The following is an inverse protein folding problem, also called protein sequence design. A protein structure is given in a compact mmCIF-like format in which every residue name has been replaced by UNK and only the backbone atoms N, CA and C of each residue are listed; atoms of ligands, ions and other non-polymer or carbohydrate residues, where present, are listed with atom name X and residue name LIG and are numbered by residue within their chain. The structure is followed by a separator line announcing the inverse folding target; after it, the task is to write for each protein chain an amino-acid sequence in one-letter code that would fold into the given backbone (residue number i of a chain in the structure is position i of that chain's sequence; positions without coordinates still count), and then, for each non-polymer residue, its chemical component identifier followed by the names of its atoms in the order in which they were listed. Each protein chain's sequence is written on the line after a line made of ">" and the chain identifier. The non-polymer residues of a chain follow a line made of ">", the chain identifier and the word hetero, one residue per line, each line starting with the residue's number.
data_IF_512981630929
#
_entry.id   IF_512981630929
#
_cell.length_a   1.000
_cell.length_b   1.000
_cell.length_c   1.000
_cell.angle_alpha   90.00
_cell.angle_beta   90.00
_cell.angle_gamma   90.00
#
_symmetry.space_group_name_H-M   'P 1'
#
loop_
_entity.id
_entity.type
_entity.pdbx_description
1 polymer ?
#
# COMPACT_ATOMS: atom_id res chain seq x y z
N UNK A 1 9.71 -6.68 -12.63
CA UNK A 1 8.76 -7.77 -11.93
C UNK A 1 7.95 -7.32 -11.53
N UNK A 2 6.84 -8.51 -10.97
CA UNK A 2 5.43 -7.58 -10.25
C UNK A 2 6.06 -7.39 -8.66
N UNK A 3 6.52 -8.71 -8.36
CA UNK A 3 6.99 -8.26 -6.76
C UNK A 3 7.90 -7.16 -6.23
N UNK A 4 9.19 -6.74 -7.43
CA UNK A 4 9.95 -5.53 -7.10
C UNK A 4 8.75 -4.33 -7.34
N UNK A 5 7.67 -4.60 -7.97
CA UNK A 5 7.14 -3.44 -7.93
C UNK A 5 6.08 -3.10 -7.08
N UNK A 6 5.75 -4.05 -6.32
CA UNK A 6 4.94 -4.11 -5.10
C UNK A 6 5.49 -3.43 -3.98
N UNK A 7 6.68 -4.24 -4.22
CA UNK A 7 7.66 -4.01 -2.69
C UNK A 7 8.05 -2.06 -2.73
N UNK A 8 8.29 -1.52 -3.99
CA UNK A 8 9.07 -0.72 -4.24
C UNK A 8 7.68 0.35 -3.86
N UNK A 9 6.40 0.00 -4.36
CA UNK A 9 5.19 0.91 -4.06
C UNK A 9 4.86 0.46 -2.54
N UNK A 10 4.88 -0.48 -1.77
CA UNK A 10 5.14 -0.42 0.03
C UNK A 10 6.13 0.72 0.49
N UNK A 11 7.11 0.67 -0.06
CA UNK A 11 8.13 0.90 0.42
C UNK A 11 7.39 3.05 0.25
N UNK A 12 7.17 3.66 -0.63
CA UNK A 12 6.83 4.62 -0.83
C UNK A 12 5.41 4.79 -0.15
N UNK A 13 4.69 4.14 -0.17
CA UNK A 13 3.19 4.11 0.37
C UNK A 13 3.36 4.25 1.97
N UNK A 14 4.26 3.30 2.47
CA UNK A 14 4.51 3.80 3.82
C UNK A 14 5.25 4.95 4.34
N UNK A 15 6.06 5.57 3.63
CA UNK A 15 7.24 6.51 4.00
C UNK A 15 6.10 8.00 3.48
N UNK A 16 5.38 8.06 2.72
CA UNK A 16 4.95 9.66 2.33
C UNK A 16 3.25 8.84 3.99
N UNK A 17 2.59 7.93 3.81
CA UNK A 17 1.38 7.82 4.97
C UNK A 17 1.93 7.84 6.35
N UNK A 18 3.50 7.35 6.57
CA UNK A 18 3.55 7.35 8.07
C UNK A 18 3.74 8.73 8.32
N UNK A 19 4.67 9.62 7.29
CA UNK A 19 4.45 11.23 7.64
C UNK A 19 3.42 11.96 7.58
N UNK A 20 2.41 12.08 7.23
CA UNK A 20 1.02 12.24 6.83
C UNK A 20 0.09 12.01 7.71
N UNK A 21 -0.15 10.53 8.43
CA UNK A 21 -0.23 10.39 9.24
C UNK A 21 0.12 11.28 11.05
N UNK A 22 1.41 11.00 11.13
CA UNK A 22 1.90 11.33 12.02
C UNK A 22 1.79 12.98 12.70
N UNK A 23 1.53 13.73 11.60
CA UNK A 23 0.87 15.20 11.33
C UNK A 23 -0.77 15.06 11.96
N UNK A 24 -1.02 14.51 11.44
CA UNK A 24 -2.69 14.99 11.20
C UNK A 24 -3.12 13.87 12.29
N UNK A 25 -2.87 12.86 12.50
CA UNK A 25 -3.55 11.82 13.84
C UNK A 25 -3.65 12.69 15.02
N UNK A 26 -2.66 13.25 16.08
CA UNK A 26 -2.47 14.47 16.59
C UNK A 26 -3.43 15.33 16.74
N UNK A 27 -3.39 16.47 15.22
CA UNK A 27 -4.40 17.28 15.03
C UNK A 27 -6.10 17.36 14.91
N UNK A 28 -6.54 17.18 16.04
CA UNK A 28 -8.19 17.12 16.09
C UNK A 28 -8.77 18.20 15.00
N UNK A 29 -8.44 18.68 14.71
CA UNK A 29 -8.87 19.76 13.83
C UNK A 29 -8.44 19.71 12.03
N UNK A 30 -7.33 19.27 12.12
CA UNK A 30 -6.50 18.53 10.88
C UNK A 30 -7.34 17.35 10.36
N UNK A 31 -7.75 16.84 11.69
CA UNK A 31 -7.77 15.16 11.29
C UNK A 31 -9.42 15.40 10.75
N UNK A 32 -10.37 16.30 11.14
CA UNK A 32 -11.96 16.48 10.73
C UNK A 32 -11.59 16.62 9.64
N UNK A 33 -10.74 18.01 8.75
CA UNK A 33 -10.89 17.94 7.37
C UNK A 33 -10.28 17.09 6.64
N UNK A 34 -9.45 16.59 6.79
CA UNK A 34 -8.46 15.52 6.00
C UNK A 34 -8.86 14.01 6.15
N UNK A 35 -9.46 13.64 7.12
CA UNK A 35 -9.51 12.44 7.04
C UNK A 35 -11.31 12.04 6.54
N UNK A 36 -12.49 12.87 5.92
CA UNK A 36 -13.25 12.62 4.73
C UNK A 36 -12.80 13.00 3.38
N UNK A 37 -11.42 13.84 3.34
CA UNK A 37 -11.43 14.15 2.36
C UNK A 37 -10.39 12.98 1.37
N UNK A 38 -9.69 12.44 2.59
CA UNK A 38 -9.16 10.94 2.45
C UNK A 38 -10.09 10.12 2.01
N UNK A 39 -11.19 9.91 2.42
CA UNK A 39 -12.00 8.59 2.12
C UNK A 39 -12.78 9.02 0.90
N UNK A 40 -13.17 9.70 0.79
CA UNK A 40 -13.72 10.38 -0.91
C UNK A 40 -12.91 9.84 -2.15
N UNK A 41 -11.12 10.20 -1.69
CA UNK A 41 -10.13 9.98 -2.64
C UNK A 41 -9.87 8.33 -2.42
N UNK A 42 -10.12 7.49 -1.40
CA UNK A 42 -9.60 6.26 -1.10
C UNK A 42 -10.86 5.38 -2.17
N UNK A 43 -11.84 6.01 -1.97
CA UNK A 43 -13.06 5.61 -3.14
C UNK A 43 -13.03 5.67 -4.75
N UNK A 44 -11.96 6.42 -5.19
CA UNK A 44 -11.74 6.68 -6.33
C UNK A 44 -11.16 5.08 -6.76
N UNK A 45 -11.08 4.39 -7.72
CA UNK A 45 -10.44 2.70 -8.28
C UNK A 45 -9.33 3.37 -8.77
N UNK A 46 -7.95 2.87 -7.90
CA UNK A 46 -6.75 2.85 -9.04
C UNK A 46 -6.66 2.74 -10.65
N UNK A 47 -7.57 2.02 -10.88
CA UNK A 47 -7.71 2.05 -12.35
C UNK A 47 -8.49 3.13 -13.31
N UNK A 48 -9.16 4.24 -12.21
CA UNK A 48 -9.51 5.07 -12.88
C UNK A 48 -8.45 6.24 -13.47
N UNK A 49 -7.25 6.06 -12.54
CA UNK A 49 -5.65 6.90 -12.57
C UNK A 49 -4.85 6.90 -13.40
N UNK A 50 -4.94 5.27 -14.00
CA UNK A 50 -4.37 4.91 -14.90
C UNK A 50 -3.80 5.56 -16.40
N UNK A 51 -4.96 5.90 -17.15
CA UNK A 51 -4.60 6.15 -18.48
C UNK A 51 -4.26 7.79 -17.83
N UNK A 52 -4.38 8.26 -17.15
CA UNK A 52 -3.76 9.79 -16.99
C UNK A 52 -2.28 9.66 -16.48
N UNK A 53 -2.02 8.75 -15.98
CA UNK A 53 -0.84 8.42 -15.26
C UNK A 53 0.06 8.13 -16.51
N UNK A 54 -0.39 7.09 -17.74
CA UNK A 54 0.61 6.73 -18.46
C UNK A 54 0.67 7.97 -19.55
N UNK A 55 -0.28 8.98 -19.95
CA UNK A 55 -0.28 10.02 -20.89
C UNK A 55 0.67 11.30 -20.35
N UNK A 56 1.11 10.88 -18.73
CA UNK A 56 1.96 11.57 -18.52
C UNK A 56 3.07 11.22 -18.32
N UNK A 57 3.44 9.94 -18.44
CA UNK A 57 4.73 9.07 -18.27
C UNK A 57 4.93 8.58 -19.51
N UNK A 58 4.62 8.27 -20.43
CA UNK A 58 4.64 7.58 -21.44
C UNK A 58 5.82 8.24 -22.53
N UNK A 59 6.37 9.33 -22.75
CA UNK A 59 7.29 9.76 -22.79
C UNK A 59 8.94 9.31 -22.35
N UNK A 60 8.66 9.45 -21.15
CA UNK A 60 9.78 9.60 -20.11
C UNK A 60 10.28 8.32 -20.27
N UNK A 61 11.72 7.81 -20.32
CA UNK A 61 12.29 7.05 -20.15
C UNK A 61 12.54 6.13 -19.12
N UNK A 62 11.66 4.95 -18.89
CA UNK A 62 11.09 3.57 -17.90
C UNK A 62 9.57 4.25 -17.76
N UNK A 63 9.02 5.08 -18.35
CA UNK A 63 7.48 5.72 -17.99
C UNK A 63 6.65 5.24 -17.59
N UNK A 64 6.30 3.74 -18.10
CA UNK A 64 5.35 2.50 -18.40
C UNK A 64 5.40 1.71 -16.70
N UNK A 65 6.95 1.65 -16.63
CA UNK A 65 7.29 1.36 -15.04
C UNK A 65 6.91 1.96 -14.08
N UNK A 66 7.19 3.20 -14.17
CA UNK A 66 7.03 4.16 -13.03
C UNK A 66 5.35 4.58 -12.82
N UNK A 67 4.86 4.51 -14.05
CA UNK A 67 3.23 4.54 -14.30
C UNK A 67 2.59 3.30 -13.48
N UNK A 68 2.79 1.71 -13.56
CA UNK A 68 2.54 0.97 -13.19
C UNK A 68 2.86 0.45 -11.53
N UNK A 69 4.07 1.63 -11.02
CA UNK A 69 4.57 1.77 -9.46
C UNK A 69 3.64 3.05 -8.98
N UNK A 70 2.91 3.79 -9.58
CA UNK A 70 2.33 4.97 -9.07
C UNK A 70 0.82 4.46 -8.82
N UNK A 71 0.48 3.90 -10.02
CA UNK A 71 -0.97 2.76 -9.64
C UNK A 71 -1.08 2.09 -8.92
N UNK A 72 -0.18 1.47 -8.82
CA UNK A 72 -0.04 0.42 -7.59
C UNK A 72 -0.15 1.12 -5.86
N UNK A 73 0.87 2.13 -6.21
CA UNK A 73 0.93 3.01 -5.08
C UNK A 73 -0.64 3.55 -4.68
N UNK A 74 -1.52 3.90 -5.51
CA UNK A 74 -2.57 4.36 -5.41
C UNK A 74 -3.66 3.12 -4.76
N UNK A 75 -3.42 2.24 -5.23
CA UNK A 75 -4.19 0.97 -4.39
C UNK A 75 -3.80 0.32 -3.01
N UNK A 76 -2.20 0.86 -2.76
CA UNK A 76 -1.81 0.32 -1.26
C UNK A 76 -2.07 1.45 0.22
N UNK A 77 -1.91 3.03 -0.23
CA UNK A 77 -1.51 4.18 0.53
C UNK A 77 -2.88 4.27 1.52
N UNK A 78 -3.86 3.99 1.07
CA UNK A 78 -4.83 4.40 1.61
C UNK A 78 -5.47 3.33 2.96
N UNK A 79 -4.84 1.96 2.56
CA UNK A 79 -4.94 0.79 3.92
C UNK A 79 -4.07 1.50 4.53
N UNK A 80 -2.56 1.90 4.24
CA UNK A 80 -1.69 1.75 5.23
C UNK A 80 -2.16 3.44 5.95
N UNK A 81 -2.67 4.38 5.37
CA UNK A 81 -2.84 5.92 5.87
C UNK A 81 -4.04 5.56 7.24
N UNK A 82 -4.69 5.01 6.89
CA UNK A 82 -6.11 5.01 7.61
C UNK A 82 -5.55 3.90 8.97
N UNK A 83 -4.89 2.84 8.58
CA UNK A 83 -4.30 2.00 9.84
C UNK A 83 -3.29 2.76 10.58
N UNK A 84 -2.78 3.43 10.35
CA UNK A 84 -1.29 4.11 10.85
C UNK A 84 -2.59 5.31 11.64
N UNK A 85 -3.56 6.12 11.05
CA UNK A 85 -4.36 7.16 12.00
C UNK A 85 -4.74 6.27 12.66
N UNK A 86 -4.95 4.96 13.18
CA UNK A 86 -6.17 4.22 14.03
C UNK A 86 -5.15 3.87 15.37
N UNK A 87 -3.77 3.47 14.57
CA UNK A 87 -2.60 3.21 15.53
C UNK A 87 -2.27 4.09 16.27
N UNK A 88 -1.99 5.29 15.70
CA UNK A 88 -1.31 6.62 16.76
C UNK A 88 -2.59 7.10 17.52
N UNK A 89 -4.13 7.02 17.65
CA UNK A 89 -4.84 7.61 17.90
C UNK A 89 -5.38 6.45 18.83
N UNK A 90 -4.70 5.26 19.35
CA UNK A 90 -5.08 4.25 20.30
C UNK A 90 -4.45 4.70 21.28
N UNK A 91 -3.11 5.24 21.27
CA UNK A 91 -2.16 5.87 22.32
C UNK A 91 -3.29 6.22 23.33
N UNK A 92 -3.17 5.61 24.40
CA UNK A 92 -3.90 6.71 25.59
C UNK A 92 -3.34 7.43 26.11
N UNK A 93 -4.39 8.81 26.57
CA UNK A 93 -3.81 9.95 26.72
C UNK A 93 -3.12 10.27 27.89
N UNK A 94 -3.05 9.25 28.34
CA UNK A 94 -1.87 9.05 30.50
C UNK A 94 -0.46 9.06 29.26
N UNK A 95 -0.55 8.58 28.32
CA UNK A 95 1.16 8.04 27.52
C UNK A 95 1.77 9.83 27.11
N UNK A 96 0.43 10.23 26.92
CA UNK A 96 0.42 11.69 26.55
C UNK A 96 1.03 12.84 27.02
N UNK A 97 -0.10 12.87 27.99
CA UNK A 97 0.30 13.19 29.85
C UNK A 97 1.55 12.93 30.26
N UNK A 98 1.93 12.03 30.44
CA UNK A 98 3.05 11.74 30.93
C UNK A 98 4.40 12.15 30.18
N UNK A 99 4.20 11.54 28.72
CA UNK A 99 5.34 12.25 28.11
C UNK A 99 5.67 13.95 28.02
N UNK A 100 4.74 14.42 28.45
CA UNK A 100 4.52 16.07 28.26
C UNK A 100 5.26 16.20 29.80
N UNK A 101 5.15 15.80 30.97
CA UNK A 101 5.53 15.62 32.17
C UNK A 101 7.19 15.53 32.16
N UNK A 102 7.90 15.06 31.23
CA UNK A 102 9.25 14.54 31.24
C UNK A 102 9.94 15.37 29.83
N UNK A 103 9.06 16.52 29.79
CA UNK A 103 9.23 17.14 28.13
C UNK A 103 9.89 16.75 27.07
N UNK A 104 9.29 15.22 26.88
CA UNK A 104 9.81 14.34 26.20
C UNK A 104 9.41 14.15 24.34
N UNK A 105 9.60 15.51 23.43
CA UNK A 105 9.09 16.26 22.06
C UNK A 105 10.06 15.53 21.43
N UNK A 106 9.77 16.18 19.96
CA UNK A 106 10.20 15.59 18.45
C UNK A 106 10.87 14.38 18.09
N UNK A 107 12.29 14.10 17.74
CA UNK A 107 12.54 12.99 18.21
C UNK A 107 12.16 11.95 18.76
N UNK A 108 12.63 12.07 19.68
CA UNK A 108 12.57 11.47 20.56
C UNK A 108 11.46 10.30 21.36
N UNK A 109 10.29 11.76 20.95
CA UNK A 109 8.79 10.85 21.79
C UNK A 109 8.31 10.04 20.25
N UNK A 110 8.83 10.47 18.91
CA UNK A 110 8.70 9.96 17.79
C UNK A 110 8.89 8.32 17.79
N UNK A 111 10.33 8.05 18.64
CA UNK A 111 11.01 6.99 18.56
C UNK A 111 10.64 6.06 19.35
N UNK A 112 10.72 6.01 20.74
CA UNK A 112 10.44 5.75 21.97
C UNK A 112 8.78 5.55 22.15
N UNK A 113 7.86 6.43 21.79
CA UNK A 113 6.80 6.34 22.19
C UNK A 113 5.22 5.57 20.98
N UNK A 114 5.34 6.87 19.23
CA UNK A 114 4.73 6.85 18.73
C UNK A 114 5.18 6.08 17.71
N UNK A 115 6.24 5.22 17.46
CA UNK A 115 6.81 4.32 16.80
C UNK A 115 6.39 2.66 17.10
N UNK A 116 6.86 2.32 18.70
CA UNK A 116 6.89 1.28 18.69
C UNK A 116 4.81 1.32 19.07
N UNK A 117 4.20 2.02 19.47
CA UNK A 117 2.71 2.41 19.91
C UNK A 117 1.97 1.74 18.60
N UNK A 118 2.55 2.19 17.43
CA UNK A 118 1.74 1.94 16.18
C UNK A 118 1.93 0.94 15.55
N UNK A 119 3.19 0.57 16.07
CA UNK A 119 3.72 -0.72 15.13
C UNK A 119 2.86 -2.09 14.75
N UNK A 120 2.13 -2.55 15.62
CA UNK A 120 0.67 -3.29 15.25
C UNK A 120 -0.21 -2.92 14.32
N UNK A 121 -0.72 -1.50 14.01
CA UNK A 121 -0.69 -0.94 13.14
C UNK A 121 -0.28 -1.04 11.72
N UNK A 122 0.84 -0.62 11.84
CA UNK A 122 2.07 -0.22 10.51
C UNK A 122 1.90 -1.91 9.93
N UNK A 123 1.93 -3.28 10.79
CA UNK A 123 1.98 -4.37 10.18
C UNK A 123 0.55 -4.73 9.39
N UNK A 124 -0.65 -4.38 10.44
CA UNK A 124 -1.71 -5.13 9.68
C UNK A 124 -2.06 -4.23 8.56
N UNK A 125 -2.23 -2.75 8.79
CA UNK A 125 -2.01 -1.85 6.99
C UNK A 125 -1.15 -2.11 6.35
N UNK A 126 -0.10 -2.78 6.31
CA UNK A 126 1.10 -3.06 5.12
C UNK A 126 0.41 -4.74 4.69
N UNK A 127 -0.24 -5.31 5.78
CA UNK A 127 -0.85 -6.73 4.83
C UNK A 127 -1.73 -6.33 4.02
N UNK A 128 -2.68 -5.63 4.60
CA UNK A 128 -3.47 -5.01 3.78
C UNK A 128 -3.49 -4.52 2.68
N UNK A 129 -2.67 -3.71 2.66
CA UNK A 129 -1.92 -2.93 1.64
C UNK A 129 -1.44 -3.65 0.73
N UNK A 130 -0.79 -4.63 1.12
CA UNK A 130 -0.03 -5.39 -0.17
C UNK A 130 -1.20 -6.61 -0.94
N UNK A 131 -2.29 -7.05 -0.17
CA UNK A 131 -3.38 -7.52 -1.01
C UNK A 131 -3.78 -6.72 -1.94
N UNK A 132 -4.29 -4.91 -1.57
CA UNK A 132 -4.74 -4.14 -2.36
C UNK A 132 -3.50 -4.06 -3.24
N UNK A 133 -2.46 -4.32 -3.34
CA UNK A 133 -1.46 -3.89 -4.07
C UNK A 133 -1.29 -5.02 -5.48
N UNK A 134 -1.65 -6.36 -5.13
CA UNK A 134 -1.71 -7.08 -5.81
C UNK A 134 -3.06 -7.19 -6.95
N UNK A 135 -4.01 -6.80 -6.42
CA UNK A 135 -5.66 -6.00 -7.38
C UNK A 135 -5.43 -5.03 -8.41
N UNK A 136 -4.33 -3.52 -7.79
CA UNK A 136 -4.17 -2.50 -8.45
C UNK A 136 -2.71 -3.21 -9.65
N UNK A 137 -2.25 -4.08 -8.80
CA UNK A 137 -0.72 -4.31 -10.00
C UNK A 137 -0.88 -5.21 -10.97
N UNK A 138 -2.54 -5.77 -11.53
CA UNK A 138 -2.56 -6.36 -12.15
C UNK A 138 -2.96 -5.39 -13.36
N UNK A 139 -4.29 -4.88 -13.40
CA UNK A 139 -4.06 -3.76 -13.84
C UNK A 139 -3.14 -2.99 -14.26
N UNK A 140 -2.30 -2.43 -13.25
CA UNK A 140 -1.16 -1.56 -13.93
C UNK A 140 -0.21 -2.05 -14.61
N UNK A 141 0.18 -3.45 -15.25
CA UNK A 141 1.32 -4.20 -15.63
C UNK A 141 0.40 -4.06 -17.21
N UNK A 142 -0.98 -4.27 -17.51
CA UNK A 142 -1.93 -4.26 -18.70
C UNK A 142 -2.66 -3.14 -18.55
N UNK A 143 -3.03 -2.61 -19.84
CA UNK A 143 -3.88 -1.69 -20.48
C UNK A 143 -3.94 -1.52 -21.53
N UNK A 144 -5.32 -2.10 -22.01
CA UNK A 144 -5.76 -1.69 -23.61
C UNK A 144 -6.55 -0.52 -23.28
N UNK A 145 -5.77 0.63 -24.14
CA UNK A 145 -6.49 2.14 -24.67
C UNK A 145 -6.42 2.09 -26.36
N UNK A 146 -8.37 1.96 -26.55
CA UNK A 146 -8.42 2.37 -27.64
C UNK A 146 -7.45 1.11 -29.02
N UNK A 147 -6.59 1.28 -29.75
CA UNK A 147 -6.09 0.41 -30.47
C UNK A 147 -4.45 0.54 -30.08
N UNK A 148 -4.12 0.62 -28.59
CA UNK A 148 -2.92 1.12 -28.13
C UNK A 148 -2.87 -0.35 -27.10
N UNK A 149 -1.67 -0.88 -27.26
CA UNK A 149 -1.39 -1.90 -25.67
C UNK A 149 -0.75 -1.23 -25.00
N UNK A 150 -0.78 -1.15 -24.08
CA UNK A 150 0.72 -0.65 -22.99
C UNK A 150 0.86 -1.73 -22.14
N UNK A 151 1.73 -2.14 -21.38
CA UNK A 151 1.62 -3.49 -20.84
C UNK A 151 3.69 -2.94 -20.19
N UNK A 152 3.96 -3.58 -19.27
CA UNK A 152 5.25 -4.05 -18.23
C UNK A 152 5.53 -5.72 -18.00
N UNK A 153 6.89 -5.67 -18.29
CA UNK A 153 6.54 -7.52 -18.06
C UNK A 153 6.62 -7.64 -16.56
N UNK A 154 5.52 -8.42 -16.22
CA UNK A 154 5.02 -8.97 -15.26
C UNK A 154 3.96 -10.00 -15.58
N UNK A 155 3.70 -10.51 -13.95
CA UNK A 155 2.64 -12.03 -14.14
C UNK A 155 1.20 -11.16 -14.42
N UNK A 156 0.75 -10.14 -13.72
CA UNK A 156 -0.65 -9.23 -14.54
C UNK A 156 -0.42 -9.01 -15.67
N UNK A 157 0.54 -8.32 -16.42
CA UNK A 157 0.01 -8.43 -17.94
C UNK A 157 0.37 -9.78 -18.28
N UNK A 158 1.00 -11.05 -18.18
CA UNK A 158 0.38 -12.33 -18.51
C UNK A 158 -0.68 -13.09 -18.91
N UNK A 159 -1.78 -12.78 -17.08
CA UNK A 159 -2.74 -13.03 -17.18
C UNK A 159 -3.48 -11.91 -18.06
N UNK A 160 -3.27 -11.02 -18.03
CA UNK A 160 -4.25 -10.22 -18.87
C UNK A 160 -4.46 -10.25 -20.67
N UNK A 161 -2.95 -10.89 -21.23
CA UNK A 161 -2.89 -10.79 -22.38
C UNK A 161 -3.24 -12.37 -23.09
N UNK A 162 -2.91 -13.46 -21.86
CA UNK A 162 -3.21 -14.64 -21.94
C UNK A 162 -4.92 -14.71 -22.49
N UNK A 163 -5.56 -13.73 -21.30
CA UNK A 163 -7.16 -13.48 -21.53
C UNK A 163 -7.62 -13.06 -22.33
N UNK A 164 -6.92 -11.80 -23.16
CA UNK A 164 -7.64 -10.72 -24.00
C UNK A 164 -6.87 -10.96 -25.13
N UNK A 165 -5.86 -11.79 -25.38
CA UNK A 165 -5.31 -11.54 -26.59
C UNK A 165 -4.87 -12.57 -27.00
N UNK A 166 -4.58 -13.68 -26.00
CA UNK A 166 -4.20 -15.26 -26.41
C UNK A 166 -5.51 -16.58 -26.76
N UNK A 167 -6.91 -15.61 -25.81
CA UNK A 167 -8.15 -16.28 -25.48
C UNK A 167 -7.48 -17.76 -24.58
N UNK A 168 -6.43 -18.22 -24.00
CA UNK A 168 -5.75 -19.39 -23.99
C UNK A 168 -6.58 -19.40 -22.49
N UNK A 169 -7.29 -20.09 -22.02
CA UNK A 169 -8.22 -20.73 -20.61
C UNK A 169 -6.61 -21.14 -19.54
N UNK A 170 -6.34 -22.43 -20.46
CA UNK A 170 -5.78 -23.42 -19.98
C UNK A 170 -4.00 -22.54 -19.22
N UNK A 171 -4.21 -21.42 -19.85
CA UNK A 171 -2.42 -20.50 -19.49
C UNK A 171 -3.11 -19.48 -18.64
N UNK A 172 -3.92 -19.08 -19.16
CA UNK A 172 -4.86 -17.99 -17.89
C UNK A 172 -5.28 -19.10 -16.72
N UNK A 173 -5.38 -20.11 -16.32
CA UNK A 173 -5.57 -20.89 -15.21
C UNK A 173 -4.01 -21.11 -14.55
N UNK A 174 -3.03 -21.01 -15.10
CA UNK A 174 -1.95 -21.72 -15.08
C UNK A 174 -1.50 -20.65 -14.49
N UNK A 175 -1.17 -19.13 -14.86
CA UNK A 175 -0.60 -17.68 -14.50
C UNK A 175 -1.68 -17.36 -12.85
N UNK A 176 -3.00 -17.84 -13.26
CA UNK A 176 -3.59 -17.25 -11.63
C UNK A 176 -3.17 -18.38 -10.44
N UNK A 177 -2.86 -19.92 -11.13
CA UNK A 177 -2.45 -20.69 -10.13
C UNK A 177 -1.22 -19.97 -9.33
N UNK A 178 0.24 -20.00 -10.34
CA UNK A 178 1.24 -19.10 -9.89
C UNK A 178 1.31 -18.19 -8.65
N UNK A 179 0.02 -17.28 -9.54
CA UNK A 179 0.23 -16.07 -8.58
C UNK A 179 -0.33 -16.42 -7.30
N UNK A 180 -1.88 -17.38 -7.22
CA UNK A 180 -2.11 -17.60 -5.96
C UNK A 180 -1.27 -18.12 -4.97
N UNK A 181 -0.30 -19.30 -5.80
CA UNK A 181 0.91 -19.74 -5.16
C UNK A 181 1.81 -18.86 -4.25
N UNK A 182 2.18 -17.90 -5.13
CA UNK A 182 3.09 -16.90 -4.58
C UNK A 182 2.35 -16.04 -3.77
N UNK A 183 1.44 -15.56 -3.95
CA UNK A 183 0.83 -15.14 -2.26
C UNK A 183 0.90 -15.57 -1.46
N UNK A 184 0.45 -17.00 -1.62
CA UNK A 184 0.30 -17.46 0.24
C UNK A 184 1.90 -17.96 0.29
N UNK A 185 2.79 -18.27 -0.72
CA UNK A 185 4.43 -18.31 0.19
C UNK A 185 4.71 -17.19 1.00
N UNK A 186 4.06 -15.69 -0.02
CA UNK A 186 5.04 -14.47 0.64
C UNK A 186 3.96 -14.15 2.47
N UNK A 187 2.93 -14.51 2.24
CA UNK A 187 1.96 -14.25 3.22
C UNK A 187 2.41 -15.27 4.76
N UNK A 188 2.87 -16.85 4.17
CA UNK A 188 3.43 -17.41 5.07
C UNK A 188 4.56 -17.18 5.69
N UNK A 189 5.56 -17.03 4.93
CA UNK A 189 7.02 -16.67 5.41
C UNK A 189 7.28 -15.16 5.68
N UNK A 190 6.22 -14.26 5.28
CA UNK A 190 6.40 -12.85 5.67
C UNK A 190 5.34 -12.39 6.58
N UNK A 191 3.98 -11.98 5.95
CA UNK A 191 3.12 -11.71 6.65
C UNK A 191 3.11 -12.57 8.37
N UNK A 192 2.63 -13.37 7.87
CA UNK A 192 2.13 -14.10 9.27
C UNK A 192 3.26 -14.27 10.31
N UNK A 193 4.42 -14.00 10.18
CA UNK A 193 5.67 -14.39 10.63
C UNK A 193 6.25 -12.83 11.81
N UNK A 194 5.36 -11.92 10.96
CA UNK A 194 5.69 -10.55 10.71
C UNK A 194 4.42 -10.15 12.21
N UNK A 195 3.07 -10.75 11.59
CA UNK A 195 2.35 -10.60 12.15
C UNK A 195 2.04 -11.25 14.03
N UNK A 196 2.45 -12.34 14.14
CA UNK A 196 3.16 -12.94 15.69
C UNK A 196 3.84 -12.04 16.08
N UNK A 197 4.63 -11.69 15.55
CA UNK A 197 5.76 -11.00 16.34
C UNK A 197 5.48 -9.82 17.19
N UNK A 198 4.10 -9.34 16.33
CA UNK A 198 3.56 -8.08 16.56
C UNK A 198 2.50 -8.41 17.93
N UNK A 199 1.73 -9.58 17.88
CA UNK A 199 0.69 -10.46 18.94
C UNK A 199 1.49 -10.28 20.32
N UNK A 200 2.79 -11.10 20.25
CA UNK A 200 3.83 -10.99 21.34
C UNK A 200 4.09 -10.27 21.94
N UNK A 201 4.23 -8.71 20.97
CA UNK A 201 4.58 -7.38 21.63
C UNK A 201 3.16 -6.47 22.40
N UNK A 202 1.98 -6.77 22.04
CA UNK A 202 1.03 -6.33 22.19
C UNK A 202 0.44 -7.04 23.43
N UNK A 203 0.58 -8.37 24.42
CA UNK A 203 0.47 -9.15 25.46
C UNK A 203 1.65 -9.00 26.13
N UNK A 204 2.80 -7.99 25.92
CA UNK A 204 3.80 -7.65 27.00
C UNK A 204 3.16 -6.37 27.71
#
# INVERSE_FOLDING_TARGET
>A
SSIGRLVIALIISLGWTMFVASRIAKNIKLLKICLPLFQITAAIPASAFFPFIIILLIDIPFGLEFAAILVTVTGMQWYLLFNIIGGIRSIPKQVDEFSDSINLKGRTYWRRILLPSMYPSLVTGSMTAWGGGWNALIIAEFLIFGKYIFSVNGIGALIDESAYVLGSIPLLLLLVLTMIITIIIIDRFIWRKLYIKVEKWSNM
#
